data_IF_184696141821
#
_entry.id   IF_184696141821
#
_cell.length_a   1.000
_cell.length_b   1.000
_cell.length_c   1.000
_cell.angle_alpha   90.00
_cell.angle_beta   90.00
_cell.angle_gamma   90.00
#
_symmetry.space_group_name_H-M   'P 1'
#
loop_
_entity.id
_entity.type
_entity.pdbx_description
1 polymer ?
#
# COMPACT_ATOMS: atom_id res chain seq x y z
N UNK A 1 -3.22 -2.39 15.59
CA UNK A 1 -1.80 -2.70 14.20
C UNK A 1 -1.04 -3.74 14.39
N UNK A 2 -0.96 -4.61 13.59
CA UNK A 2 0.04 -5.77 13.22
C UNK A 2 1.09 -5.51 12.26
N UNK A 3 2.56 -5.92 12.59
CA UNK A 3 3.31 -6.37 11.01
C UNK A 3 3.36 -7.65 11.06
N UNK A 4 2.94 -7.96 9.47
CA UNK A 4 3.20 -8.75 8.96
C UNK A 4 4.12 -9.97 9.78
N UNK A 5 4.06 -10.92 10.18
CA UNK A 5 5.07 -12.57 10.41
C UNK A 5 5.25 -13.08 9.02
N UNK A 6 6.45 -12.95 8.16
CA UNK A 6 6.80 -13.51 6.98
C UNK A 6 6.69 -15.35 7.20
N UNK A 7 6.70 -15.80 8.65
CA UNK A 7 6.81 -16.93 8.91
C UNK A 7 5.93 -17.79 8.99
N UNK A 8 4.56 -17.27 9.63
CA UNK A 8 3.27 -17.26 9.51
C UNK A 8 2.66 -17.85 8.48
N UNK A 9 2.01 -18.57 8.10
CA UNK A 9 1.82 -19.45 6.87
C UNK A 9 0.44 -18.91 6.87
N UNK A 10 -0.36 -19.10 8.33
CA UNK A 10 -2.09 -18.66 8.37
C UNK A 10 -2.29 -17.21 7.75
N UNK A 11 -0.76 -16.26 8.60
CA UNK A 11 -1.43 -15.38 8.81
C UNK A 11 -1.02 -14.35 6.74
N UNK A 12 -0.29 -15.24 6.63
CA UNK A 12 -0.40 -14.97 5.11
C UNK A 12 -1.27 -15.29 4.20
N UNK A 13 -1.58 -16.01 4.48
CA UNK A 13 -3.03 -16.79 3.46
C UNK A 13 -4.36 -15.60 4.12
N UNK A 14 -4.48 -15.47 5.73
CA UNK A 14 -5.11 -14.48 6.03
C UNK A 14 -5.25 -13.36 5.28
N UNK A 15 -4.04 -12.49 5.17
CA UNK A 15 -3.61 -10.99 4.23
C UNK A 15 -3.93 -11.69 2.72
N UNK A 16 -3.45 -12.38 2.47
CA UNK A 16 -3.43 -12.65 0.74
C UNK A 16 -5.95 -12.95 0.53
N UNK A 17 -5.84 -13.62 1.50
CA UNK A 17 -7.67 -14.11 0.90
C UNK A 17 -8.71 -12.50 1.70
N UNK A 18 -8.27 -11.28 2.24
CA UNK A 18 -8.60 -10.21 2.51
C UNK A 18 -8.19 -9.88 1.63
N UNK A 19 -6.80 -8.91 1.06
CA UNK A 19 -6.71 -8.66 -0.23
C UNK A 19 -7.40 -8.89 -1.48
N UNK A 20 -7.95 -10.00 -1.58
CA UNK A 20 -7.90 -10.18 -3.09
C UNK A 20 -9.45 -10.54 -2.68
N UNK A 21 -10.33 -10.50 -1.86
CA UNK A 21 -11.50 -10.28 -1.74
C UNK A 21 -12.40 -8.72 -1.32
N UNK A 22 -11.70 -7.58 -0.87
CA UNK A 22 -11.52 -6.45 -0.62
C UNK A 22 -11.57 -5.71 -2.00
N UNK A 23 -12.93 -4.61 -1.72
CA UNK A 23 -13.65 -4.14 -2.87
C UNK A 23 -12.60 -2.97 -3.46
N UNK A 24 -11.66 -3.23 -2.50
CA UNK A 24 -10.61 -1.82 -2.34
C UNK A 24 -8.97 -2.66 -3.32
N UNK A 25 -9.31 -3.98 -2.90
CA UNK A 25 -8.47 -5.31 -3.55
C UNK A 25 -7.45 -4.70 -4.87
N UNK A 26 -6.39 -4.70 -4.97
CA UNK A 26 -5.79 -5.20 -6.34
C UNK A 26 -4.65 -5.83 -6.34
N UNK A 27 -4.48 -6.51 -7.49
CA UNK A 27 -2.90 -7.58 -7.33
C UNK A 27 -1.77 -7.08 -7.16
N UNK A 28 -0.98 -5.92 -6.77
CA UNK A 28 -0.05 -5.06 -6.57
C UNK A 28 -0.01 -5.07 -4.58
N UNK A 29 -0.94 -5.39 -4.32
CA UNK A 29 -0.90 -5.12 -3.09
C UNK A 29 -0.74 -7.02 -2.27
N UNK A 30 -1.09 -7.73 -3.28
CA UNK A 30 -0.70 -9.59 -2.88
C UNK A 30 1.00 -9.30 -2.52
N UNK A 31 0.61 -10.50 -1.86
CA UNK A 31 2.18 -10.84 -1.29
C UNK A 31 3.05 -11.70 -2.18
N UNK A 32 2.31 -11.59 -3.40
CA UNK A 32 2.90 -12.14 -4.44
C UNK A 32 3.65 -10.61 -5.38
N UNK A 33 3.18 -9.48 -5.13
CA UNK A 33 3.78 -8.66 -5.89
C UNK A 33 5.81 -8.78 -5.86
N UNK A 34 6.14 -8.77 -4.34
CA UNK A 34 7.62 -8.63 -4.29
C UNK A 34 8.32 -9.94 -4.65
N UNK A 35 7.91 -11.22 -5.60
CA UNK A 35 8.24 -11.98 -6.75
C UNK A 35 8.50 -11.25 -7.72
N UNK A 36 7.89 -9.88 -8.13
CA UNK A 36 7.95 -9.10 -9.33
C UNK A 36 9.00 -8.30 -9.25
N UNK A 37 9.03 -7.39 -7.78
CA UNK A 37 10.14 -6.56 -7.63
C UNK A 37 11.17 -7.24 -6.80
N UNK A 38 11.89 -8.49 -7.33
CA UNK A 38 12.60 -9.27 -6.47
C UNK A 38 14.02 -8.40 -5.91
N UNK A 39 14.21 -7.36 -6.70
CA UNK A 39 14.94 -6.54 -6.38
C UNK A 39 15.44 -6.03 -5.04
N UNK A 40 13.70 -5.54 -4.49
CA UNK A 40 13.65 -4.80 -3.43
C UNK A 40 13.31 -5.79 -2.34
N UNK A 41 13.14 -5.25 -0.84
CA UNK A 41 12.66 -6.11 0.52
C UNK A 41 11.25 -5.43 0.65
N UNK A 42 10.61 -6.18 1.06
CA UNK A 42 9.29 -5.95 1.51
C UNK A 42 9.07 -6.03 2.65
N UNK A 43 7.79 -5.87 3.31
CA UNK A 43 7.31 -5.76 4.40
C UNK A 43 5.47 -5.82 4.27
N UNK A 44 4.54 -5.84 5.52
CA UNK A 44 2.99 -5.47 5.66
C UNK A 44 2.79 -5.00 6.68
N UNK A 45 1.88 -4.43 6.49
CA UNK A 45 0.87 -3.72 7.95
C UNK A 45 -0.25 -4.36 8.00
N UNK A 46 -1.19 -4.77 8.55
CA UNK A 46 -1.78 -5.12 9.05
C UNK A 46 -3.22 -4.16 10.05
N UNK A 47 -4.46 -3.87 9.97
CA UNK A 47 -5.28 -3.44 10.66
C UNK A 47 -6.39 -4.37 11.33
N UNK A 48 -6.53 -4.23 12.35
CA UNK A 48 -7.62 -5.48 12.99
C UNK A 48 -8.89 -4.81 13.55
N UNK A 49 -10.25 -5.44 13.52
CA UNK A 49 -11.54 -4.79 14.13
C UNK A 49 -11.21 -5.22 15.24
N UNK A 50 -12.17 -4.74 16.36
CA UNK A 50 -12.28 -5.37 17.43
C UNK A 50 -12.34 -7.11 18.05
N UNK A 51 -13.05 -7.68 16.70
CA UNK A 51 -13.38 -8.80 17.04
C UNK A 51 -11.75 -9.90 16.45
N UNK A 52 -11.24 -9.21 15.79
CA UNK A 52 -9.87 -9.59 15.53
C UNK A 52 -9.91 -9.81 14.06
N UNK A 53 -10.89 -9.49 13.23
CA UNK A 53 -10.86 -9.26 11.85
C UNK A 53 -9.92 -8.62 11.02
N UNK A 54 -9.44 -9.27 9.83
CA UNK A 54 -8.60 -7.72 8.93
C UNK A 54 -9.60 -7.16 8.46
N UNK A 55 -9.08 -5.72 8.87
CA UNK A 55 -10.12 -4.29 8.10
C UNK A 55 -9.31 -3.41 7.42
N UNK A 56 -7.99 -3.84 7.33
CA UNK A 56 -6.92 -3.16 6.57
C UNK A 56 -5.49 -3.55 6.27
N UNK A 57 -5.03 -3.65 5.06
CA UNK A 57 -3.46 -3.82 4.85
C UNK A 57 -3.17 -3.10 4.06
N UNK A 58 -1.68 -3.21 4.05
CA UNK A 58 -0.85 -2.47 3.17
C UNK A 58 0.78 -3.15 3.12
N UNK A 59 0.59 -3.30 1.53
CA UNK A 59 2.22 -3.55 1.13
C UNK A 59 3.04 -2.67 1.34
N UNK A 60 4.16 -2.93 1.37
CA UNK A 60 5.37 -1.82 1.69
C UNK A 60 5.85 -2.76 0.84
N UNK A 61 6.94 -2.04 -0.49
CA UNK A 61 8.01 -2.10 -0.70
C UNK A 61 9.00 -1.63 -0.65
N UNK A 62 10.53 -2.43 -0.18
CA UNK A 62 11.48 -1.52 0.58
C UNK A 62 13.06 -1.51 -0.19
N UNK A 63 12.89 0.09 -1.07
CA UNK A 63 13.95 0.08 -1.84
C UNK A 63 15.65 0.57 -1.03
N UNK A 64 16.80 -0.56 -0.98
CA UNK A 64 18.02 0.06 -0.04
C UNK A 64 18.18 0.96 -0.66
N UNK A 65 19.13 2.19 0.12
CA UNK A 65 20.17 3.32 -0.86
C UNK A 65 21.23 3.22 -0.24
N UNK A 66 22.20 2.72 -0.77
CA UNK A 66 23.19 1.67 -0.67
C UNK A 66 24.37 3.18 -0.02
N UNK A 67 24.03 4.63 -0.69
CA UNK A 67 25.39 5.00 -0.63
C UNK A 67 24.96 6.00 1.33
N UNK A 68 23.64 6.20 1.40
CA UNK A 68 23.24 7.16 2.95
C UNK A 68 22.68 5.68 3.57
N UNK A 69 23.15 4.59 3.54
CA UNK A 69 22.40 3.63 4.41
C UNK A 69 20.93 3.52 5.17
N UNK A 70 20.39 4.47 4.33
CA UNK A 70 18.76 3.89 4.68
C UNK A 70 18.17 3.37 3.59
N UNK A 71 16.81 3.96 3.41
CA UNK A 71 15.71 2.98 2.58
C UNK A 71 14.35 4.36 2.14
N UNK A 72 14.12 3.87 1.29
CA UNK A 72 12.70 4.56 0.70
C UNK A 72 11.20 3.04 0.90
N UNK A 73 10.63 3.84 1.33
CA UNK A 73 9.69 2.80 1.45
C UNK A 73 8.14 3.23 0.41
N UNK A 74 7.68 2.14 -0.14
CA UNK A 74 6.61 2.27 -1.20
C UNK A 74 5.77 1.34 -1.21
N UNK A 75 4.56 2.18 -0.91
CA UNK A 75 3.29 1.23 -0.89
C UNK A 75 1.97 1.55 -2.00
N UNK A 76 2.73 0.51 -3.31
CA UNK A 76 1.92 0.89 -5.05
C UNK A 76 0.80 0.45 -4.52
N UNK A 77 -0.34 1.46 -5.16
CA UNK A 77 -1.64 1.50 -4.95
C UNK A 77 -2.24 0.55 -3.76
N UNK A 78 -1.70 1.43 -2.23
CA UNK A 78 -2.02 1.02 -1.19
C UNK A 78 -2.50 2.08 -0.54
N UNK A 79 -2.98 1.82 0.29
CA UNK A 79 -3.64 0.61 1.67
C UNK A 79 -4.79 0.28 0.70
N UNK A 80 -5.06 -1.32 1.40
CA UNK A 80 -6.69 -2.18 0.82
C UNK A 80 -7.54 -2.00 2.40
N UNK A 81 -8.14 -0.77 2.24
CA UNK A 81 -8.98 -0.80 2.94
C UNK A 81 -10.33 0.18 2.77
N UNK A 82 -11.32 0.69 3.76
CA UNK A 82 -11.85 1.42 3.68
C UNK A 82 -11.34 2.45 3.71
N UNK A 83 -11.23 3.71 2.60
CA UNK A 83 -9.99 4.87 2.40
C UNK A 83 -10.78 5.92 3.49
N UNK A 84 -12.58 6.02 3.32
CA UNK A 84 -13.16 7.17 4.14
C UNK A 84 -12.93 6.79 5.84
N UNK A 85 -12.72 5.12 6.13
CA UNK A 85 -12.17 5.16 7.69
C UNK A 85 -10.37 5.59 8.18
N UNK A 86 -11.48 6.86 9.09
CA UNK A 86 -9.85 7.44 9.39
C UNK A 86 -8.91 6.70 10.46
N UNK A 87 -9.87 5.88 11.22
CA UNK A 87 -8.90 5.43 12.30
C UNK A 87 -8.54 4.21 11.59
N UNK A 88 -8.86 3.66 10.67
CA UNK A 88 -8.45 2.08 10.08
C UNK A 88 -6.91 2.68 8.88
N UNK A 89 -6.52 3.85 8.66
CA UNK A 89 -5.84 4.62 7.62
C UNK A 89 -5.07 5.27 8.90
N UNK A 90 -5.08 5.53 10.18
CA UNK A 90 -4.18 5.61 11.25
C UNK A 90 -3.50 4.87 11.75
N UNK A 91 -4.56 3.48 12.23
CA UNK A 91 -3.70 2.02 12.34
C UNK A 91 -2.58 1.97 11.42
N UNK A 92 -2.82 1.87 10.63
CA UNK A 92 -2.25 1.16 9.21
C UNK A 92 -1.19 2.35 9.16
N UNK A 93 -1.09 3.66 9.39
CA UNK A 93 0.21 4.79 9.75
C UNK A 93 0.83 4.36 10.40
N UNK A 94 0.15 3.78 11.68
CA UNK A 94 1.24 3.52 12.76
C UNK A 94 2.24 2.61 12.45
N UNK A 95 1.49 1.80 11.88
CA UNK A 95 2.14 0.47 11.49
C UNK A 95 3.26 0.74 10.38
N UNK A 96 3.20 1.38 9.48
CA UNK A 96 4.03 2.14 8.38
C UNK A 96 5.17 2.79 9.26
N UNK A 97 5.10 3.76 10.03
CA UNK A 97 5.70 4.37 10.94
C UNK A 97 6.49 3.40 11.97
N UNK A 98 6.25 1.88 12.28
CA UNK A 98 7.43 1.46 13.06
C UNK A 98 8.18 0.81 11.99
N UNK A 99 7.58 0.09 10.36
CA UNK A 99 8.42 -0.01 9.31
C UNK A 99 9.45 0.72 8.97
N UNK A 100 9.05 2.03 9.00
CA UNK A 100 9.96 3.25 8.66
C UNK A 100 11.63 3.54 9.62
N UNK A 101 10.97 3.50 10.72
CA UNK A 101 11.59 2.97 12.08
C UNK A 101 13.07 2.23 11.99
N UNK A 102 12.07 0.82 11.62
CA UNK A 102 12.89 -0.53 11.46
C UNK A 102 13.70 -0.50 10.07
N UNK A 103 13.44 0.09 9.40
CA UNK A 103 14.36 -0.15 7.96
C UNK A 103 15.12 1.20 8.02
N UNK A 104 15.20 2.03 8.77
CA UNK A 104 15.74 3.19 8.41
C UNK A 104 15.40 4.28 7.58
N UNK A 105 14.21 4.58 7.15
CA UNK A 105 13.96 4.80 5.89
C UNK A 105 13.81 6.62 5.93
N UNK A 106 14.01 7.12 4.95
CA UNK A 106 13.73 8.54 4.99
C UNK A 106 12.51 9.08 4.11
N UNK A 107 12.36 8.20 3.57
CA UNK A 107 10.62 8.99 3.08
C UNK A 107 9.58 7.51 2.95
N UNK A 108 8.49 7.74 3.33
CA UNK A 108 7.56 6.88 2.33
C UNK A 108 6.20 6.89 1.86
N UNK A 109 6.35 6.84 0.28
CA UNK A 109 5.82 7.24 -0.26
C UNK A 109 4.06 5.67 -0.71
N UNK A 110 3.19 6.21 -1.17
CA UNK A 110 2.21 5.60 -1.58
C UNK A 110 1.69 6.55 -2.86
N UNK A 111 0.15 5.54 -3.45
CA UNK A 111 -0.46 6.01 -4.36
C UNK A 111 -1.67 5.22 -4.49
N UNK A 112 -2.56 5.61 -3.60
CA UNK A 112 -3.60 4.84 -3.71
C UNK A 112 -4.87 5.21 -4.58
N UNK A 113 -5.63 4.35 -5.45
CA UNK A 113 -6.49 4.09 -6.37
C UNK A 113 -7.43 5.29 -6.21
N UNK A 114 -7.85 6.00 -5.78
CA UNK A 114 -9.28 6.73 -5.60
C UNK A 114 -8.99 7.92 -6.67
N UNK A 115 -10.19 8.64 -7.28
CA UNK A 115 -9.96 9.60 -8.08
C UNK A 115 -9.92 11.22 -7.84
N UNK A 116 -9.06 11.37 -7.93
CA UNK A 116 -8.80 12.88 -7.95
C UNK A 116 -9.36 14.25 -7.46
N UNK A 117 -10.49 14.04 -8.09
CA UNK A 117 -11.73 14.84 -7.47
C UNK A 117 -12.17 14.52 -6.24
N UNK A 118 -12.10 13.05 -5.39
CA UNK A 118 -12.53 13.12 -4.19
C UNK A 118 -11.81 14.02 -3.30
N UNK A 119 -12.24 15.56 -2.89
CA UNK A 119 -11.88 16.52 -2.01
C UNK A 119 -11.48 15.99 -0.51
N UNK A 120 -12.41 15.31 -0.21
CA UNK A 120 -12.58 15.12 1.11
C UNK A 120 -11.89 13.67 1.79
N UNK A 121 -11.88 13.48 0.36
CA UNK A 121 -10.44 12.00 1.21
C UNK A 121 -9.10 12.75 0.55
N UNK A 122 -8.70 13.54 -0.30
CA UNK A 122 -7.59 14.14 -0.04
C UNK A 122 -7.20 14.92 0.75
N UNK A 123 -8.14 15.36 1.57
CA UNK A 123 -7.85 16.31 2.55
C UNK A 123 -7.87 15.63 3.95
N UNK A 124 -8.38 14.69 4.12
CA UNK A 124 -8.33 13.72 4.95
C UNK A 124 -6.88 13.18 4.99
N UNK A 125 -6.37 12.61 3.62
CA UNK A 125 -4.74 12.53 3.48
C UNK A 125 -4.26 13.58 4.32
N UNK A 126 -4.02 14.71 3.85
CA UNK A 126 -3.04 16.18 3.87
C UNK A 126 -3.66 16.23 5.32
N UNK A 127 -4.59 15.64 6.30
CA UNK A 127 -4.52 15.79 7.61
C UNK A 127 -3.66 14.85 8.70
N UNK A 128 -3.44 13.96 7.68
CA UNK A 128 -2.67 12.94 8.44
C UNK A 128 -1.04 12.97 8.32
N UNK A 129 -0.57 14.19 7.57
CA UNK A 129 0.55 14.50 7.25
C UNK A 129 0.90 14.54 6.42
N UNK A 130 0.43 14.14 5.14
CA UNK A 130 1.08 13.68 3.88
C UNK A 130 1.04 14.69 3.26
N UNK A 131 1.71 14.48 1.75
CA UNK A 131 2.07 16.23 0.58
C UNK A 131 1.86 15.27 -0.16
N UNK A 132 0.71 15.92 -1.01
CA UNK A 132 0.42 15.46 -2.52
C UNK A 132 1.54 15.67 -3.61
N UNK A 133 2.16 14.88 -4.45
CA UNK A 133 3.24 15.44 -4.71
C UNK A 133 2.39 16.08 -6.85
N UNK A 134 2.30 16.67 -6.71
CA UNK A 134 1.96 17.06 -8.42
C UNK A 134 2.88 17.18 -9.36
N UNK A 135 2.65 16.26 -9.98
CA UNK A 135 3.41 16.79 -11.00
C UNK A 135 4.89 16.41 -11.64
N UNK A 136 5.27 15.50 -10.42
CA UNK A 136 6.84 14.51 -10.64
C UNK A 136 7.15 13.88 -11.78
N UNK A 137 7.54 14.40 -12.45
CA UNK A 137 8.43 13.99 -13.69
C UNK A 137 8.60 12.67 -13.48
N UNK A 138 9.68 12.57 -12.36
CA UNK A 138 9.76 11.63 -12.21
C UNK A 138 9.36 10.47 -11.04
N UNK A 139 7.96 10.33 -11.25
CA UNK A 139 6.93 9.72 -10.65
C UNK A 139 6.34 9.00 -12.17
N UNK A 140 6.48 9.68 -13.14
CA UNK A 140 5.46 9.36 -14.14
C UNK A 140 7.00 7.95 -14.87
N UNK A 141 7.65 7.64 -14.09
CA UNK A 141 8.44 6.44 -14.50
C UNK A 141 8.22 5.66 -13.42
N UNK A 142 7.48 5.41 -12.20
CA UNK A 142 7.26 4.68 -11.17
C UNK A 142 5.73 4.00 -12.28
N UNK A 143 5.05 4.62 -12.23
CA UNK A 143 3.21 4.40 -12.34
C UNK A 143 2.75 5.23 -13.79
N UNK A 144 2.17 4.63 -14.66
CA UNK A 144 1.12 5.40 -15.18
C UNK A 144 0.27 6.08 -14.44
N UNK A 145 0.36 7.56 -15.26
CA UNK A 145 -0.45 8.29 -14.87
C UNK A 145 -2.41 8.12 -15.09
N UNK A 146 -2.52 7.69 -16.37
CA UNK A 146 -3.32 7.23 -16.67
C UNK A 146 -2.95 5.94 -17.13
N UNK A 147 -4.22 4.77 -17.11
CA UNK A 147 -4.42 3.89 -17.40
C UNK A 147 -5.91 3.36 -18.71
N UNK A 148 -5.75 2.65 -19.57
CA UNK A 148 -6.66 2.33 -20.14
C UNK A 148 -6.75 0.75 -19.87
N UNK A 149 -8.53 0.91 -19.76
CA UNK A 149 -9.21 -0.84 -18.87
C UNK A 149 -9.65 -1.19 -20.46
N UNK A 150 -9.74 -2.05 -20.74
CA UNK A 150 -11.03 -3.28 -21.53
C UNK A 150 -11.12 -3.48 -20.97
N UNK A 151 -12.69 -3.68 -20.66
CA UNK A 151 -13.40 -4.21 -19.67
C UNK A 151 -14.76 -5.26 -21.11
N UNK A 152 -15.21 -6.53 -20.61
CA UNK A 152 -16.32 -7.04 -21.44
C UNK A 152 -15.63 -7.64 -22.26
N UNK A 153 -14.38 -8.42 -22.28
CA UNK A 153 -13.25 -9.00 -23.49
C UNK A 153 -14.04 -10.08 -23.61
N UNK A 154 -14.96 -10.87 -23.16
CA UNK A 154 -15.39 -12.18 -23.28
C UNK A 154 -16.34 -11.95 -24.96
N UNK A 155 -15.75 -12.82 -25.86
CA UNK A 155 -15.97 -12.95 -27.02
C UNK A 155 -15.57 -11.86 -27.89
N UNK A 156 -14.90 -11.04 -27.38
CA UNK A 156 -14.01 -10.28 -28.73
C UNK A 156 -12.26 -11.08 -28.92
N UNK A 157 -12.84 -11.82 -29.95
CA UNK A 157 -11.19 -12.48 -30.32
C UNK A 157 -11.57 -11.68 -31.56
#
# INVERSE_FOLDING_TARGET
MEIINKNDKALLEEYENFAKNSRYGNFIQSLRWPKVKHTWGWDAVISRDEDGKIQGTCLVIIKKIPIFGCTFLYAPHGPVCDWSNKEIMQDLLEGIKVLAKKYKSYQFMWDPCFEEKDRELSEMIISMGFTHIYDAPELSTIQARNNYMLRNIEGKT
#
